data_IF_272755851720
#
_entry.id   IF_272755851720
#
_cell.length_a   1.000
_cell.length_b   1.000
_cell.length_c   1.000
_cell.angle_alpha   90.00
_cell.angle_beta   90.00
_cell.angle_gamma   90.00
#
_symmetry.space_group_name_H-M   'P 1'
#
loop_
_entity.id
_entity.type
_entity.pdbx_description
1 polymer ?
#
# COMPACT_ATOMS: atom_id res chain seq x y z
N UNK A 1 7.64 20.56 10.62
CA UNK A 1 6.66 19.54 10.09
C UNK A 1 7.04 19.89 8.29
N UNK A 2 7.17 20.76 8.01
CA UNK A 2 7.35 21.10 6.27
C UNK A 2 8.17 19.99 6.16
N UNK A 3 9.46 20.54 6.46
CA UNK A 3 10.86 19.64 6.66
C UNK A 3 10.93 18.20 6.69
N UNK A 4 9.87 17.86 8.14
CA UNK A 4 10.41 16.17 8.11
C UNK A 4 9.07 15.92 6.55
N UNK A 5 8.30 16.09 6.09
CA UNK A 5 7.48 15.83 5.18
C UNK A 5 8.44 15.57 3.73
N UNK A 6 9.02 16.90 3.75
CA UNK A 6 9.89 16.65 2.67
C UNK A 6 11.03 15.58 2.76
N UNK A 7 11.62 15.60 3.96
CA UNK A 7 12.65 14.20 4.04
C UNK A 7 12.10 13.06 3.71
N UNK A 8 10.52 12.49 4.39
CA UNK A 8 9.95 11.47 4.08
C UNK A 8 10.14 11.36 2.33
N UNK A 9 9.43 12.08 1.93
CA UNK A 9 9.25 12.07 0.38
C UNK A 9 10.54 11.96 -0.43
N UNK A 10 12.07 12.41 0.56
CA UNK A 10 13.44 12.37 -0.29
C UNK A 10 13.87 10.97 0.04
N UNK A 11 13.56 10.30 1.03
CA UNK A 11 13.64 9.09 1.78
C UNK A 11 12.78 8.02 0.84
N UNK A 12 11.54 8.04 0.03
CA UNK A 12 10.56 7.19 -0.15
C UNK A 12 11.03 7.72 -2.02
N UNK A 13 11.30 8.40 -2.51
CA UNK A 13 12.54 8.66 -3.79
C UNK A 13 13.60 7.57 -3.99
N UNK A 14 14.42 7.70 -3.01
CA UNK A 14 15.56 7.37 -2.99
C UNK A 14 15.63 5.71 -2.55
N UNK A 15 14.55 5.11 -2.16
CA UNK A 15 14.01 4.03 -1.82
C UNK A 15 13.48 3.36 -2.98
N UNK A 16 12.69 4.34 -3.76
CA UNK A 16 12.50 3.87 -4.92
C UNK A 16 13.30 3.83 -6.46
N UNK A 17 14.11 4.72 -5.98
CA UNK A 17 15.26 4.88 -7.12
C UNK A 17 14.45 5.96 -8.28
N UNK A 18 14.23 6.84 -7.91
CA UNK A 18 13.02 7.58 -8.22
C UNK A 18 13.91 9.24 -8.83
N UNK A 19 14.20 10.00 -9.03
CA UNK A 19 14.50 11.43 -9.21
C UNK A 19 13.46 12.25 -8.90
N UNK A 20 13.56 13.62 -7.45
CA UNK A 20 12.42 13.84 -7.55
C UNK A 20 13.05 15.26 -8.21
N UNK A 21 11.93 15.96 -9.25
CA UNK A 21 12.51 16.87 -10.45
C UNK A 21 11.91 17.96 -9.76
N UNK A 22 10.66 18.39 -8.78
CA UNK A 22 10.08 19.49 -9.17
C UNK A 22 9.00 19.08 -7.47
N UNK A 23 8.50 20.23 -7.09
CA UNK A 23 7.48 20.57 -6.15
C UNK A 23 7.38 21.81 -5.71
N UNK A 24 5.89 21.94 -5.14
CA UNK A 24 5.15 23.04 -5.29
C UNK A 24 4.54 23.50 -3.42
N UNK A 25 4.62 24.68 -2.82
CA UNK A 25 3.67 24.68 -1.55
C UNK A 25 3.06 25.38 -1.63
N UNK A 26 1.48 25.16 -1.55
CA UNK A 26 0.43 25.95 -1.56
C UNK A 26 -0.12 26.48 0.08
N UNK A 27 -0.61 27.57 0.26
CA UNK A 27 -1.24 28.22 1.59
C UNK A 27 -2.76 28.17 1.01
N UNK A 28 -3.75 27.66 1.49
CA UNK A 28 -4.27 26.92 1.33
C UNK A 28 -5.80 27.63 2.34
N UNK A 29 -5.23 28.14 3.39
CA UNK A 29 -6.17 29.02 4.43
C UNK A 29 -7.72 27.83 4.83
N UNK A 30 -8.38 28.36 4.80
CA UNK A 30 -9.41 27.59 5.04
C UNK A 30 -9.87 26.72 4.27
N UNK A 31 -9.61 26.47 2.41
CA UNK A 31 -10.00 25.28 2.13
C UNK A 31 -9.74 24.09 2.07
N UNK A 32 -8.41 23.73 3.34
CA UNK A 32 -7.79 22.55 3.77
C UNK A 32 -8.60 22.30 5.52
N UNK A 33 -9.31 21.28 5.76
CA UNK A 33 -9.64 21.11 6.48
C UNK A 33 -8.98 20.06 7.33
N UNK A 34 -9.07 19.37 8.34
CA UNK A 34 -8.17 18.26 9.12
C UNK A 34 -8.30 18.33 10.71
N UNK A 35 -7.51 17.62 11.54
CA UNK A 35 -7.03 17.18 12.79
C UNK A 35 -5.80 18.58 12.94
N UNK A 36 -5.92 19.07 14.44
CA UNK A 36 -4.95 19.77 15.31
C UNK A 36 -4.79 20.86 14.29
N UNK A 37 -3.64 21.67 14.43
CA UNK A 37 -3.11 23.47 14.20
C UNK A 37 -2.61 22.94 12.36
N UNK A 38 -1.94 21.93 12.38
CA UNK A 38 -1.11 22.03 10.87
C UNK A 38 -2.60 20.79 9.82
N UNK A 39 -3.21 21.62 9.26
CA UNK A 39 -4.26 20.78 8.04
C UNK A 39 -3.81 21.43 6.79
N UNK A 40 -3.05 19.74 5.99
CA UNK A 40 -2.23 19.49 5.18
C UNK A 40 -2.64 18.80 3.89
N UNK A 41 -2.93 19.01 2.62
CA UNK A 41 -3.12 17.85 1.44
C UNK A 41 -1.88 17.37 0.92
N UNK A 42 -1.37 16.43 0.35
CA UNK A 42 0.18 16.20 0.21
C UNK A 42 -0.44 15.00 -1.36
N UNK A 43 0.04 15.46 -2.56
CA UNK A 43 -0.01 15.19 -3.53
C UNK A 43 1.50 15.05 -3.88
N UNK A 44 1.53 13.52 -4.80
CA UNK A 44 2.79 13.62 -5.29
C UNK A 44 2.16 12.95 -6.62
N UNK A 45 3.35 13.40 -8.13
CA UNK A 45 3.37 13.23 -9.41
C UNK A 45 4.23 12.04 -9.78
N UNK A 46 4.39 10.69 -10.31
CA UNK A 46 5.58 9.84 -10.97
C UNK A 46 5.47 9.65 -12.56
N UNK A 47 6.69 10.22 -12.88
CA UNK A 47 6.50 9.87 -14.42
C UNK A 47 7.11 9.18 -15.08
N UNK A 48 6.73 7.97 -15.95
CA UNK A 48 7.85 6.73 -15.80
C UNK A 48 7.35 6.25 -17.59
N UNK A 49 8.53 5.21 -18.22
CA UNK A 49 8.91 5.11 -19.49
C UNK A 49 8.48 3.43 -19.37
N UNK A 50 8.15 2.61 -20.10
CA UNK A 50 8.03 1.27 -20.41
C UNK A 50 8.14 1.11 -21.87
N UNK A 51 8.71 -0.58 -22.30
CA UNK A 51 8.27 -1.31 -23.76
C UNK A 51 7.04 -1.63 -23.40
N UNK A 52 6.09 -1.21 -24.43
CA UNK A 52 4.89 -1.78 -24.53
C UNK A 52 4.50 -2.99 -24.74
N UNK A 53 5.61 -3.59 -24.68
CA UNK A 53 5.76 -5.22 -25.28
C UNK A 53 5.96 -6.04 -24.11
N UNK A 54 6.14 -5.22 -22.68
CA UNK A 54 6.98 -5.70 -20.99
C UNK A 54 5.47 -5.65 -20.46
N UNK A 55 4.30 -4.37 -21.17
CA UNK A 55 3.15 -4.24 -19.59
C UNK A 55 2.48 -5.31 -19.42
N UNK A 56 2.40 -5.20 -18.36
CA UNK A 56 1.77 -6.76 -17.67
C UNK A 56 -0.03 -6.69 -17.86
N UNK A 57 0.07 -6.18 -19.16
CA UNK A 57 -1.50 -6.69 -19.47
C UNK A 57 -2.88 -7.92 -18.82
N UNK A 58 -2.41 -8.68 -18.00
CA UNK A 58 -2.88 -10.04 -17.38
C UNK A 58 -3.24 -11.13 -18.08
N UNK A 59 -2.77 -11.15 -19.60
CA UNK A 59 -3.41 -12.05 -20.87
C UNK A 59 -2.02 -12.96 -20.66
N UNK A 60 -1.14 -12.76 -20.33
CA UNK A 60 0.00 -14.18 -19.78
C UNK A 60 -0.21 -14.78 -18.96
N UNK A 61 -1.05 -14.35 -17.80
CA UNK A 61 -1.35 -15.33 -16.89
C UNK A 61 -2.09 -16.65 -16.90
N UNK A 62 -1.80 -17.72 -16.88
CA UNK A 62 -1.98 -18.65 -16.72
C UNK A 62 -2.14 -19.70 -15.67
N UNK A 63 -3.04 -21.02 -16.11
CA UNK A 63 -3.52 -21.83 -14.75
C UNK A 63 -1.66 -22.24 -14.32
N UNK A 64 -2.10 -22.28 -13.15
CA UNK A 64 -0.34 -22.82 -12.80
C UNK A 64 0.39 -21.78 -12.47
N UNK A 65 0.16 -20.36 -12.60
CA UNK A 65 1.13 -19.47 -11.98
C UNK A 65 0.83 -19.63 -10.59
N UNK A 66 2.21 -19.23 -10.28
CA UNK A 66 2.42 -19.27 -8.63
C UNK A 66 2.33 -17.77 -8.46
N UNK A 67 1.82 -17.20 -7.32
CA UNK A 67 1.53 -16.27 -6.60
C UNK A 67 2.82 -15.79 -5.54
N UNK A 68 3.41 -14.96 -5.89
CA UNK A 68 4.63 -14.80 -4.73
C UNK A 68 4.18 -13.14 -3.95
N UNK A 69 3.69 -13.30 -2.71
CA UNK A 69 3.41 -11.84 -1.85
C UNK A 69 4.58 -11.32 -1.28
N UNK A 70 4.84 -10.20 -1.37
CA UNK A 70 5.86 -9.24 -0.79
C UNK A 70 4.91 -8.69 0.49
N UNK A 71 5.46 -8.74 1.66
CA UNK A 71 4.87 -8.48 3.12
C UNK A 71 5.21 -6.92 3.71
N UNK A 72 3.63 -6.46 3.66
CA UNK A 72 3.26 -5.51 4.33
C UNK A 72 2.93 -4.88 5.58
N UNK A 73 3.56 -4.05 6.19
CA UNK A 73 3.93 -3.72 7.64
C UNK A 73 2.71 -2.86 8.99
N UNK A 74 2.01 -2.29 7.32
CA UNK A 74 1.30 -1.45 8.30
C UNK A 74 -0.21 -1.54 7.28
N UNK A 75 -1.12 -0.51 7.66
CA UNK A 75 -2.28 -0.15 6.65
C UNK A 75 -1.90 0.85 5.49
N UNK A 76 -0.66 1.14 5.23
CA UNK A 76 -0.38 2.05 3.73
C UNK A 76 -1.12 3.67 4.22
N UNK A 77 -1.80 3.71 3.19
CA UNK A 77 -2.27 4.94 2.50
C UNK A 77 -4.30 4.52 2.69
N UNK A 78 -4.31 3.37 2.76
CA UNK A 78 -5.98 2.72 2.71
C UNK A 78 -6.57 2.61 4.20
N UNK A 79 -7.67 2.88 3.68
CA UNK A 79 -8.63 2.01 4.89
C UNK A 79 -8.60 3.20 6.29
N UNK A 80 -7.85 4.27 6.47
CA UNK A 80 -7.55 4.81 7.74
C UNK A 80 -8.64 5.59 7.67
N UNK A 81 -9.93 5.57 7.40
CA UNK A 81 -11.21 6.56 7.79
C UNK A 81 -12.21 5.44 8.54
N UNK A 82 -11.81 4.10 8.53
CA UNK A 82 -12.39 2.67 9.35
C UNK A 82 -11.61 3.13 10.51
N UNK A 83 -9.47 2.97 10.23
CA UNK A 83 -9.22 2.84 11.31
C UNK A 83 -9.66 3.85 12.53
N UNK A 84 -9.71 5.53 12.03
CA UNK A 84 -10.18 6.51 12.90
C UNK A 84 -11.67 6.64 13.10
N UNK A 85 -12.42 5.28 12.70
CA UNK A 85 -13.77 5.60 13.44
C UNK A 85 -13.53 4.77 14.42
N UNK A 86 -13.38 3.61 14.50
CA UNK A 86 -13.30 2.55 14.95
C UNK A 86 -12.21 2.54 16.47
N UNK A 87 -10.96 3.28 16.10
CA UNK A 87 -10.00 3.61 17.30
C UNK A 87 -10.87 4.67 18.10
N UNK A 88 -11.27 5.76 16.87
CA UNK A 88 -11.83 6.67 18.43
C UNK A 88 -13.47 6.81 18.31
N UNK A 89 -14.07 5.60 18.14
CA UNK A 89 -15.56 4.83 18.86
C UNK A 89 -14.90 4.40 19.97
N UNK A 90 -13.84 3.43 20.45
CA UNK A 90 -13.42 2.74 21.15
C UNK A 90 -12.33 3.56 22.66
N UNK A 91 -11.43 4.59 22.01
CA UNK A 91 -10.39 4.72 22.69
C UNK A 91 -11.03 6.50 22.81
N UNK A 92 -11.81 7.32 22.25
CA UNK A 92 -11.92 8.83 22.08
C UNK A 92 -10.97 9.44 21.12
N UNK A 93 -11.03 10.98 21.03
CA UNK A 93 -10.65 11.74 19.68
C UNK A 93 -9.41 11.49 20.31
N UNK A 94 -8.48 11.40 21.40
CA UNK A 94 -7.19 10.89 21.65
C UNK A 94 -6.46 9.39 21.45
N UNK A 95 -7.34 8.62 20.91
CA UNK A 95 -7.02 7.46 20.50
C UNK A 95 -5.74 6.83 20.06
N UNK A 96 -4.75 7.60 19.14
CA UNK A 96 -3.70 7.81 18.34
C UNK A 96 -2.51 7.68 19.36
N UNK A 97 -2.89 8.36 21.00
CA UNK A 97 -1.81 8.65 21.83
C UNK A 97 -2.01 7.60 23.17
N UNK A 98 -2.91 6.11 22.57
CA UNK A 98 -3.08 5.24 23.74
C UNK A 98 -1.83 4.03 22.95
N UNK A 99 -1.37 3.63 24.27
CA UNK A 99 -0.38 2.25 23.76
C UNK A 99 -0.54 1.16 23.74
N UNK A 100 -0.31 0.74 22.45
CA UNK A 100 -0.73 -0.94 22.41
C UNK A 100 0.87 -1.46 21.95
N UNK A 101 1.25 -2.61 22.84
CA UNK A 101 2.37 -3.29 22.51
C UNK A 101 3.88 -2.30 22.79
N UNK A 102 3.72 -1.68 23.66
CA UNK A 102 4.48 -0.79 24.05
C UNK A 102 5.05 0.41 22.99
N UNK A 103 4.31 0.81 21.84
CA UNK A 103 3.97 1.89 21.42
C UNK A 103 2.71 2.78 20.71
N UNK A 104 2.64 3.65 20.55
CA UNK A 104 1.35 4.96 20.69
C UNK A 104 0.89 4.30 18.98
N UNK A 105 -0.45 3.85 19.29
CA UNK A 105 -1.22 3.54 18.43
C UNK A 105 -1.10 4.20 16.80
N UNK A 106 -1.02 5.64 16.93
CA UNK A 106 -0.74 6.72 15.83
C UNK A 106 0.60 6.19 15.02
N UNK A 107 1.74 5.81 15.71
CA UNK A 107 2.78 5.30 15.25
C UNK A 107 2.98 4.44 14.71
N UNK A 108 2.10 2.91 14.98
CA UNK A 108 1.75 1.67 13.97
C UNK A 108 1.18 2.00 13.24
N UNK A 109 -0.10 3.09 13.40
CA UNK A 109 -0.48 2.99 12.31
C UNK A 109 -0.25 3.72 11.10
N UNK A 110 0.50 4.68 11.21
CA UNK A 110 1.30 5.47 10.76
C UNK A 110 2.43 5.17 9.93
N UNK A 111 3.17 3.49 10.30
CA UNK A 111 4.18 2.87 9.82
C UNK A 111 4.13 2.90 8.49
N UNK A 112 5.35 3.80 7.62
CA UNK A 112 5.70 3.79 6.50
C UNK A 112 5.47 2.89 5.58
N UNK A 113 4.53 3.06 4.40
CA UNK A 113 4.54 2.12 3.52
C UNK A 113 5.76 1.58 2.62
N UNK A 114 5.78 -0.14 2.40
CA UNK A 114 7.20 -0.59 1.66
C UNK A 114 6.97 -0.48 0.36
N UNK A 115 8.43 -0.07 -0.37
CA UNK A 115 8.62 0.20 -1.42
C UNK A 115 8.89 -0.66 -2.52
N UNK A 116 8.59 -1.45 -3.44
CA UNK A 116 8.82 -2.39 -3.93
C UNK A 116 9.34 -2.28 -5.42
N UNK A 117 9.08 -1.15 -5.71
CA UNK A 117 9.96 -0.87 -7.44
C UNK A 117 11.49 -1.54 -7.73
N UNK A 118 12.29 -1.50 -6.60
CA UNK A 118 13.07 -2.00 -6.88
C UNK A 118 13.30 -3.65 -6.96
N UNK A 119 12.54 -3.88 -6.25
CA UNK A 119 12.18 -5.42 -6.17
C UNK A 119 11.59 -5.88 -7.81
N UNK A 120 10.71 -5.47 -7.83
CA UNK A 120 9.94 -5.30 -9.03
C UNK A 120 10.61 -4.81 -10.90
N UNK A 121 11.60 -3.92 -10.34
CA UNK A 121 13.00 -3.75 -11.95
C UNK A 121 13.63 -4.99 -11.69
N UNK A 122 14.30 -5.21 -10.24
CA UNK A 122 15.07 -6.41 -10.43
C UNK A 122 14.59 -7.47 -11.20
N UNK A 123 13.32 -8.37 -10.82
CA UNK A 123 12.60 -9.33 -11.45
C UNK A 123 12.17 -9.09 -12.74
N UNK A 124 11.99 -8.35 -13.22
CA UNK A 124 10.66 -7.97 -14.43
C UNK A 124 11.92 -7.08 -15.34
N UNK A 125 12.94 -6.82 -15.06
CA UNK A 125 13.80 -5.42 -15.62
C UNK A 125 13.44 -4.55 -16.45
N UNK A 126 14.17 -3.51 -16.46
CA UNK A 126 13.21 -2.25 -16.75
C UNK A 126 13.45 -1.80 -17.96
N UNK A 127 13.36 -0.72 -18.70
CA UNK A 127 13.27 -0.15 -20.25
C UNK A 127 14.09 -1.10 -21.19
N UNK A 128 15.76 -0.45 -20.67
CA UNK A 128 16.40 -1.57 -21.39
C UNK A 128 17.06 -2.94 -20.50
N UNK A 129 16.53 -3.40 -19.85
CA UNK A 129 17.33 -4.58 -18.97
C UNK A 129 16.50 -5.36 -18.54
N UNK A 130 17.02 -6.67 -18.72
CA UNK A 130 16.36 -7.97 -18.61
C UNK A 130 15.97 -8.31 -17.26
N UNK A 131 15.04 -8.83 -16.43
CA UNK A 131 14.62 -9.56 -15.35
C UNK A 131 15.67 -10.51 -15.28
N UNK A 132 15.42 -10.94 -13.59
CA UNK A 132 16.00 -12.37 -13.32
C UNK A 132 14.84 -13.39 -13.37
N UNK A 133 14.06 -13.08 -13.64
CA UNK A 133 13.02 -13.79 -13.63
C UNK A 133 11.67 -14.14 -14.73
N UNK A 134 10.95 -14.50 -15.41
CA UNK A 134 9.72 -14.44 -16.03
C UNK A 134 8.54 -14.26 -15.13
N UNK A 135 7.48 -12.95 -15.29
CA UNK A 135 6.78 -12.47 -14.37
C UNK A 135 5.66 -12.14 -15.32
N UNK A 136 4.36 -12.69 -15.16
CA UNK A 136 2.95 -12.47 -15.79
C UNK A 136 2.06 -11.03 -15.39
N UNK A 137 2.55 -10.87 -14.02
CA UNK A 137 1.66 -10.07 -13.46
C UNK A 137 2.06 -9.39 -12.44
N UNK A 138 1.67 -8.09 -12.11
CA UNK A 138 1.79 -7.25 -10.65
C UNK A 138 0.72 -6.90 -10.35
N UNK A 139 0.46 -7.24 -8.52
CA UNK A 139 -0.92 -6.19 -8.56
C UNK A 139 -0.09 -5.58 -7.24
N UNK A 140 -0.75 -4.20 -6.97
CA UNK A 140 -0.28 -3.41 -6.14
C UNK A 140 -1.47 -3.40 -5.12
N UNK A 141 -1.60 -4.14 -4.25
CA UNK A 141 -2.62 -4.35 -3.23
C UNK A 141 -2.52 -3.04 -2.17
N UNK A 142 -3.62 -2.20 -2.55
CA UNK A 142 -4.18 -0.73 -1.68
C UNK A 142 -5.30 -1.02 -1.58
N UNK A 143 -6.72 0.04 -1.43
CA UNK A 143 -7.98 0.06 -1.45
C UNK A 143 -8.49 -0.38 -2.39
N UNK A 144 -9.34 -1.65 -1.77
CA UNK A 144 -9.82 -2.41 -2.28
C UNK A 144 -9.26 -4.30 -2.18
N UNK A 145 -8.43 -4.08 -2.26
CA UNK A 145 -7.61 -5.09 -1.15
C UNK A 145 -7.15 -6.43 -1.91
N UNK A 146 -6.94 -7.58 -1.49
CA UNK A 146 -6.58 -8.54 -2.51
C UNK A 146 -7.66 -8.34 -3.40
N UNK A 147 -9.43 -8.78 -3.02
CA UNK A 147 -10.29 -8.90 -4.03
C UNK A 147 -10.07 -7.68 -5.06
N UNK A 148 -10.45 -6.38 -4.81
CA UNK A 148 -10.13 -5.60 -5.92
C UNK A 148 -8.85 -5.54 -6.67
N UNK A 149 -7.86 -5.78 -5.90
CA UNK A 149 -6.33 -5.73 -6.95
C UNK A 149 -6.04 -6.86 -7.41
N UNK A 150 -6.44 -7.71 -6.84
CA UNK A 150 -5.43 -9.04 -7.45
C UNK A 150 -6.60 -9.14 -8.60
N UNK A 151 -8.15 -9.81 -8.37
CA UNK A 151 -9.17 -9.69 -9.20
C UNK A 151 -9.21 -8.67 -10.62
N UNK A 152 -8.35 -7.90 -10.69
CA UNK A 152 -8.35 -6.73 -11.33
C UNK A 152 -6.95 -7.29 -12.35
N UNK A 153 -6.45 -7.81 -12.11
CA UNK A 153 -5.08 -8.03 -13.03
C UNK A 153 -5.25 -9.59 -13.24
N UNK A 154 -6.65 -10.50 -12.67
CA UNK A 154 -6.62 -11.64 -13.31
C UNK A 154 -7.77 -11.71 -13.68
N UNK A 155 -8.77 -10.76 -14.25
CA UNK A 155 -9.54 -10.67 -15.14
C UNK A 155 -9.13 -11.01 -16.67
N UNK A 156 -8.12 -10.06 -16.87
CA UNK A 156 -8.56 -10.56 -18.84
C UNK A 156 -8.12 -11.80 -18.78
N UNK A 157 -7.31 -12.53 -17.76
CA UNK A 157 -7.00 -13.66 -18.24
C UNK A 157 -8.55 -14.93 -17.90
N UNK A 158 -9.54 -14.24 -17.34
CA UNK A 158 -10.29 -15.66 -17.22
C UNK A 158 -10.29 -16.07 -15.78
N UNK A 159 -9.20 -16.11 -14.84
CA UNK A 159 -8.79 -17.41 -14.02
C UNK A 159 -9.32 -16.19 -12.71
N UNK A 160 -9.28 -17.47 -11.86
CA UNK A 160 -9.25 -16.87 -10.43
C UNK A 160 -7.88 -17.33 -9.79
N UNK A 161 -7.48 -16.95 -8.23
CA UNK A 161 -6.43 -17.23 -7.47
C UNK A 161 -7.02 -18.28 -6.78
N UNK A 162 -6.11 -18.94 -5.91
CA UNK A 162 -5.89 -20.01 -4.62
C UNK A 162 -5.27 -19.48 -3.87
N UNK A 163 -5.41 -18.60 -2.59
CA UNK A 163 -4.64 -17.83 -1.87
C UNK A 163 -4.73 -18.78 -0.65
N UNK A 164 -3.38 -19.66 -0.47
CA UNK A 164 -3.29 -20.34 1.33
C UNK A 164 -1.91 -20.21 2.26
N UNK A 165 -1.40 -19.68 1.59
CA UNK A 165 0.08 -19.14 2.53
C UNK A 165 0.09 -17.39 2.63
N UNK A 166 -0.86 -17.05 3.34
CA UNK A 166 -0.88 -15.92 3.42
C UNK A 166 -0.06 -15.30 4.90
N UNK A 167 0.56 -13.72 5.04
CA UNK A 167 0.91 -13.76 5.43
C UNK A 167 0.16 -13.03 6.89
N UNK A 168 0.18 -13.36 7.81
CA UNK A 168 -0.25 -12.53 8.84
C UNK A 168 -0.45 -10.73 9.63
N UNK A 169 -1.58 -10.07 9.13
CA UNK A 169 -1.47 -8.78 9.13
C UNK A 169 -0.55 -7.49 10.56
N UNK A 170 -0.30 -7.10 10.51
CA UNK A 170 0.36 -6.46 11.30
C UNK A 170 -0.73 -6.29 12.67
N UNK A 171 -0.25 -6.23 14.18
CA UNK A 171 -1.06 -6.31 14.84
C UNK A 171 -1.59 -5.33 15.17
N UNK A 172 -1.55 -4.25 14.97
CA UNK A 172 -2.22 -2.57 14.84
C UNK A 172 -3.61 -2.91 13.61
N UNK A 173 -3.65 -3.61 13.23
CA UNK A 173 -4.58 -3.72 11.92
C UNK A 173 -5.64 -5.16 12.69
N UNK A 174 -4.70 -6.41 13.26
CA UNK A 174 -5.52 -7.31 13.53
C UNK A 174 -6.25 -6.70 15.03
N UNK A 175 -6.01 -5.48 16.03
CA UNK A 175 -6.12 -5.31 16.51
C UNK A 175 -7.44 -4.28 16.12
N UNK A 176 -7.25 -3.09 15.58
CA UNK A 176 -8.30 -2.51 14.70
C UNK A 176 -9.67 -3.66 14.64
N UNK A 177 -9.04 -4.72 13.67
CA UNK A 177 -10.39 -5.89 13.27
C UNK A 177 -10.89 -6.12 14.24
N UNK A 178 -10.17 -6.48 15.27
CA UNK A 178 -10.89 -7.42 16.79
C UNK A 178 -11.88 -6.22 17.25
N UNK A 179 -11.62 -5.50 17.55
CA UNK A 179 -12.68 -4.22 18.31
C UNK A 179 -13.55 -3.51 17.14
N UNK A 180 -13.42 -3.76 16.56
CA UNK A 180 -14.30 -3.14 15.02
C UNK A 180 -15.15 -4.22 14.51
N UNK A 181 -15.21 -5.39 15.40
CA UNK A 181 -16.02 -6.33 15.00
C UNK A 181 -16.17 -6.75 13.16
N UNK A 182 -14.81 -6.30 12.81
CA UNK A 182 -14.91 -6.11 11.10
C UNK A 182 -14.29 -8.11 10.48
N UNK A 183 -15.55 -7.83 10.03
CA UNK A 183 -15.22 -9.58 9.41
C UNK A 183 -13.71 -9.82 8.44
N UNK A 184 -13.44 -10.58 8.54
CA UNK A 184 -12.46 -11.08 7.47
C UNK A 184 -12.90 -9.96 6.02
N UNK A 185 -13.92 -10.60 5.70
CA UNK A 185 -14.09 -10.46 4.19
C UNK A 185 -13.94 -8.96 3.80
N UNK A 186 -14.43 -7.97 4.77
CA UNK A 186 -14.45 -6.74 4.71
C UNK A 186 -13.25 -6.27 5.22
N UNK A 187 -12.59 -6.87 5.78
CA UNK A 187 -10.71 -6.63 6.14
C UNK A 187 -10.05 -6.43 5.33
N UNK A 188 -10.07 -7.70 4.19
CA UNK A 188 -9.52 -8.30 3.13
C UNK A 188 -10.10 -7.43 2.39
N UNK A 189 -11.11 -6.65 1.63
CA UNK A 189 -11.66 -5.81 1.02
C UNK A 189 -11.18 -4.08 1.35
N UNK A 190 -10.78 -3.76 2.58
CA UNK A 190 -10.30 -2.51 2.75
C UNK A 190 -9.09 -2.03 2.87
N UNK A 191 -8.57 -2.70 3.92
CA UNK A 191 -6.62 -3.33 3.68
C UNK A 191 -5.94 -4.57 3.09
N UNK A 192 -5.12 -4.09 3.41
CA UNK A 192 -3.93 -4.85 2.51
C UNK A 192 -3.87 -6.44 3.12
N UNK A 193 -3.59 -6.52 4.19
CA UNK A 193 -3.70 -7.35 5.07
C UNK A 193 -3.01 -8.47 5.27
N UNK A 194 -1.43 -7.79 5.54
CA UNK A 194 -0.27 -8.10 5.41
C UNK A 194 0.42 -8.35 3.74
N UNK A 195 -0.36 -8.08 3.04
CA UNK A 195 -0.15 -9.16 1.64
C UNK A 195 0.18 -7.43 0.74
N UNK A 196 1.67 -6.91 0.52
CA UNK A 196 1.67 -5.19 -0.23
C UNK A 196 1.68 -5.17 -1.32
N UNK A 197 2.14 -6.16 -2.19
CA UNK A 197 2.60 -6.69 -3.77
C UNK A 197 2.36 -8.02 -4.05
N UNK A 198 1.60 -8.44 -5.16
CA UNK A 198 1.39 -10.06 -5.58
C UNK A 198 1.83 -9.92 -6.83
N UNK A 199 3.09 -11.03 -6.83
CA UNK A 199 3.71 -11.07 -8.14
C UNK A 199 3.54 -12.50 -8.91
N UNK A 200 3.41 -12.35 -9.63
CA UNK A 200 2.30 -13.87 -10.72
C UNK A 200 3.31 -14.11 -11.87
N UNK A 201 3.64 -15.70 -11.88
CA UNK A 201 4.98 -16.01 -12.08
C UNK A 201 4.95 -17.39 -13.19
#
# INVERSE_FOLDING_TARGET
MIQQLAQGYVNAAKAANVAVINGELAELGNAVGGYGNFKYNWCAGVIWFANKERLFTGKEIKVNDFIVVLQEKGFRSNGLSLVRKTFGEEYGEDWHEQEFEGEKLGNLVLTPSTIYSKAVVHLHGGFKTNGSCKIHGVSHITGGGIPGKLGRILKPSGYGAELNDLFEPCKAMQHCQEIGEISDQEAYRTWNMGQGLAIIT
#
